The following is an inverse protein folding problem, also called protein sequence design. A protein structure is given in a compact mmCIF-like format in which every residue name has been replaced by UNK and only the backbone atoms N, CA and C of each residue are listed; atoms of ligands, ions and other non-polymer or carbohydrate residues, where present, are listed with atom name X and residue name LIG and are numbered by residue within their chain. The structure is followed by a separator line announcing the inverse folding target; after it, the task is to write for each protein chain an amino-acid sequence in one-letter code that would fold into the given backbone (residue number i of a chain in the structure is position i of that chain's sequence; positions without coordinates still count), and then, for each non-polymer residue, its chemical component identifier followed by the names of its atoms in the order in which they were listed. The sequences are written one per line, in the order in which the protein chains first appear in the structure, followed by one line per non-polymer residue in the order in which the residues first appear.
data_IF_226052707214
#
_entry.id   IF_226052707214
#
_cell.length_a   1.000
_cell.length_b   1.000
_cell.length_c   1.000
_cell.angle_alpha   90.00
_cell.angle_beta   90.00
_cell.angle_gamma   90.00
#
_symmetry.space_group_name_H-M   'P 1'
#
loop_
_entity.id
_entity.type
_entity.pdbx_description
1 polymer ?
#
# COMPACT_ATOMS: atom_id res chain seq x y z
N UNK A 1 -13.19 -33.91 -25.70
CA UNK A 1 -12.82 -32.96 -26.63
C UNK A 1 -12.93 -32.07 -25.14
N UNK A 2 -10.98 -31.49 -24.44
CA UNK A 2 -10.20 -30.57 -23.41
C UNK A 2 -10.23 -29.14 -24.38
N UNK A 3 -10.84 -28.04 -23.15
CA UNK A 3 -10.14 -27.17 -23.55
C UNK A 3 -10.15 -26.65 -21.52
N UNK A 4 -9.19 -26.71 -21.11
CA UNK A 4 -8.35 -25.98 -19.88
C UNK A 4 -7.70 -24.83 -20.85
N UNK A 5 -8.25 -23.95 -19.85
CA UNK A 5 -7.47 -22.56 -19.78
C UNK A 5 -7.80 -21.99 -18.50
N UNK A 6 -6.73 -22.02 -17.64
CA UNK A 6 -5.82 -21.44 -16.80
C UNK A 6 -6.29 -20.73 -15.16
N UNK A 7 -6.58 -21.46 -14.65
CA UNK A 7 -5.56 -20.86 -13.57
C UNK A 7 -4.88 -19.73 -12.95
N UNK A 8 -4.58 -18.91 -11.50
CA UNK A 8 -4.67 -19.76 -10.21
C UNK A 8 -4.65 -18.49 -9.21
N UNK A 9 -5.72 -19.21 -8.19
CA UNK A 9 -5.22 -18.20 -6.72
C UNK A 9 -4.93 -17.12 -6.32
N UNK A 10 -5.84 -16.41 -5.60
CA UNK A 10 -5.15 -15.49 -5.08
C UNK A 10 -4.43 -15.67 -3.15
N UNK A 11 -3.51 -16.70 -3.52
CA UNK A 11 -2.86 -16.97 -1.84
C UNK A 11 -1.66 -16.74 -2.07
N UNK A 12 -1.59 -15.29 -2.42
CA UNK A 12 -0.09 -14.64 -2.68
C UNK A 12 -0.34 -14.02 -1.22
N UNK A 13 0.45 -14.56 0.27
CA UNK A 13 0.77 -13.50 1.53
C UNK A 13 1.44 -12.03 0.87
N UNK A 14 0.52 -11.46 0.97
CA UNK A 14 1.20 -9.95 0.32
C UNK A 14 0.56 -8.65 0.39
N UNK A 15 -0.92 -9.27 -0.76
CA UNK A 15 -2.18 -7.83 -0.87
C UNK A 15 -3.41 -8.46 -1.44
N UNK A 16 -4.19 -8.45 -0.51
CA UNK A 16 -5.76 -8.76 -0.89
C UNK A 16 -6.20 -7.53 -1.76
N UNK A 17 -6.04 -7.47 -2.74
CA UNK A 17 -6.55 -6.47 -3.88
C UNK A 17 -8.68 -6.04 -3.38
N UNK A 18 -8.86 -7.38 -2.72
CA UNK A 18 -10.09 -7.64 -2.45
C UNK A 18 -11.04 -7.37 -1.13
N UNK A 19 -9.73 -6.55 -0.82
CA UNK A 19 -10.08 -5.78 0.84
C UNK A 19 -10.46 -4.34 0.66
N UNK A 20 -10.48 -3.91 0.06
CA UNK A 20 -11.23 -2.32 -0.24
C UNK A 20 -13.08 -2.77 -0.43
N UNK A 21 -13.69 -2.02 -0.06
CA UNK A 21 -15.31 -2.39 -0.27
C UNK A 21 -15.47 -1.49 -1.15
N UNK A 22 -16.77 -2.01 -2.22
CA UNK A 22 -17.24 -1.41 -3.20
C UNK A 22 -17.67 -0.09 -3.28
N UNK A 23 -18.41 0.26 -2.17
CA UNK A 23 -18.54 1.49 -1.50
C UNK A 23 -17.61 2.32 -1.54
N UNK A 24 -16.30 2.25 -0.91
CA UNK A 24 -15.29 3.21 -0.79
C UNK A 24 -14.73 4.11 -1.84
N UNK A 25 -15.50 4.08 -2.97
CA UNK A 25 -14.92 4.82 -3.91
C UNK A 25 -16.20 6.25 -4.29
N UNK A 26 -17.39 5.54 -2.88
CA UNK A 26 -18.39 6.55 -3.22
C UNK A 26 -18.15 7.48 -2.15
N UNK A 27 -17.01 7.56 -0.96
CA UNK A 27 -16.94 8.06 0.04
C UNK A 27 -16.11 9.30 -0.46
N UNK A 28 -16.48 10.41 0.32
CA UNK A 28 -16.25 11.87 -0.29
C UNK A 28 -14.40 12.09 0.28
N UNK A 29 -13.98 11.33 1.55
CA UNK A 29 -12.92 11.16 1.76
C UNK A 29 -11.75 10.49 1.12
N UNK A 30 -12.52 9.85 0.44
CA UNK A 30 -11.49 9.10 -0.71
C UNK A 30 -11.58 9.25 -1.87
N UNK A 31 -11.97 10.48 -2.23
CA UNK A 31 -11.91 11.78 -3.37
C UNK A 31 -10.03 11.72 -3.60
N UNK A 32 -9.69 11.94 -4.52
CA UNK A 32 -8.40 11.76 -5.29
C UNK A 32 -7.31 12.99 -4.23
N UNK A 33 -7.89 13.99 -4.20
CA UNK A 33 -7.29 15.10 -3.57
C UNK A 33 -7.42 14.69 -1.66
N UNK A 34 -8.14 14.75 -1.33
CA UNK A 34 -8.21 13.92 0.05
C UNK A 34 -7.08 12.74 0.38
N UNK A 35 -7.39 11.83 -0.53
CA UNK A 35 -6.67 10.80 0.12
C UNK A 35 -4.66 11.14 -0.85
N UNK A 36 -4.44 12.04 -1.40
CA UNK A 36 -3.13 12.73 -1.22
C UNK A 36 -2.24 12.95 -0.37
N UNK A 37 -3.36 14.06 0.17
CA UNK A 37 -2.89 14.90 1.42
C UNK A 37 -2.93 13.98 2.50
N UNK A 38 -3.24 13.22 2.88
CA UNK A 38 -3.28 12.23 4.11
C UNK A 38 -1.68 10.77 3.45
N UNK A 39 -1.98 10.89 2.21
CA UNK A 39 -0.49 10.44 1.99
C UNK A 39 0.32 11.15 1.96
N UNK A 40 0.56 12.01 1.69
CA UNK A 40 1.75 12.88 2.15
C UNK A 40 2.31 13.47 3.73
N UNK A 41 1.20 13.31 4.32
CA UNK A 41 1.28 13.56 5.82
C UNK A 41 1.91 12.31 6.29
N UNK A 42 1.03 11.49 6.09
CA UNK A 42 1.71 9.73 6.92
C UNK A 42 3.14 9.86 6.23
N UNK A 43 3.51 10.06 5.09
CA UNK A 43 4.88 9.94 4.46
C UNK A 43 6.08 11.27 5.33
N UNK A 44 5.35 12.09 5.94
CA UNK A 44 6.41 13.17 6.35
C UNK A 44 6.21 12.67 8.06
N UNK A 45 5.51 12.41 8.61
CA UNK A 45 5.32 11.81 9.81
C UNK A 45 6.10 10.24 10.18
N UNK A 46 6.26 9.56 8.70
CA UNK A 46 6.81 8.26 9.22
C UNK A 46 8.65 8.48 8.59
N UNK A 47 8.99 9.86 8.15
CA UNK A 47 10.45 9.79 7.80
C UNK A 47 10.70 10.86 8.62
N UNK A 48 11.16 11.15 10.04
CA UNK A 48 11.99 12.03 10.65
C UNK A 48 12.77 12.39 9.64
N UNK A 49 13.58 11.73 8.86
CA UNK A 49 14.80 11.71 8.64
C UNK A 49 14.92 10.28 7.76
N UNK A 50 15.61 9.94 6.46
CA UNK A 50 15.79 9.16 5.35
C UNK A 50 17.15 8.85 5.77
N UNK A 51 16.96 7.22 6.58
CA UNK A 51 17.82 6.08 6.59
C UNK A 51 18.41 6.66 7.65
N UNK A 52 18.24 5.95 9.19
CA UNK A 52 19.54 6.24 10.06
C UNK A 52 21.16 6.27 9.68
N UNK A 53 21.49 7.22 10.26
CA UNK A 53 22.98 7.40 9.72
C UNK A 53 23.95 6.03 10.73
N UNK A 54 24.44 4.81 9.10
CA UNK A 54 25.30 4.26 10.05
C UNK A 54 26.37 4.03 10.39
N UNK A 55 26.93 4.58 12.04
CA UNK A 55 27.60 4.85 12.78
C UNK A 55 28.86 3.71 13.21
N UNK A 56 30.17 3.33 13.08
CA UNK A 56 31.12 2.32 13.85
C UNK A 56 32.50 3.42 14.23
N UNK A 57 32.05 3.76 15.96
CA UNK A 57 32.99 4.58 16.65
C UNK A 57 33.51 3.22 16.78
N UNK A 58 34.85 3.29 16.33
CA UNK A 58 36.31 2.30 16.57
C UNK A 58 36.90 3.60 18.18
N UNK A 59 37.62 2.64 18.90
CA UNK A 59 38.24 3.19 20.19
C UNK A 59 39.91 3.82 20.05
#
# INVERSE_FOLDING_TARGET
MANDSKTPSQDKPGFRQDSAQPNDKALHENKQGKLSERLDEGLEETFPSSDPVSVKITK
#
